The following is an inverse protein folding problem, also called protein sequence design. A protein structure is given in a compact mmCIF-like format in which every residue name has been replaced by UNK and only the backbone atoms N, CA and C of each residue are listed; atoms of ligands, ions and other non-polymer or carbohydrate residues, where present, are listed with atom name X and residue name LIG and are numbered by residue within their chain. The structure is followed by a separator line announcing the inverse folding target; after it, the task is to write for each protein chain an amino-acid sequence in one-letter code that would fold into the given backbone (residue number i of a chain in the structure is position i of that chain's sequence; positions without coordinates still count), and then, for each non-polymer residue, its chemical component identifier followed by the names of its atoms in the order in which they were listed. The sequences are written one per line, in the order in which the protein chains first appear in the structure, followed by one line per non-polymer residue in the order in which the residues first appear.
data_IF_143028066246
#
_entry.id   IF_143028066246
#
_cell.length_a   1.000
_cell.length_b   1.000
_cell.length_c   1.000
_cell.angle_alpha   90.00
_cell.angle_beta   90.00
_cell.angle_gamma   90.00
#
_symmetry.space_group_name_H-M   'P 1'
#
loop_
_entity.id
_entity.type
_entity.pdbx_description
1 polymer ?
#
# COMPACT_ATOMS: atom_id res chain seq x y z
N UNK A 1 30.56 -8.33 -8.04
CA UNK A 1 29.34 -7.32 -7.03
C UNK A 1 28.33 -6.89 -8.13
N UNK A 2 27.50 -6.83 -7.88
CA UNK A 2 26.22 -5.98 -8.57
C UNK A 2 25.98 -5.02 -7.82
N UNK A 3 26.46 -3.42 -7.81
CA UNK A 3 25.74 -2.50 -7.29
C UNK A 3 23.97 -2.19 -6.93
N UNK A 4 23.53 -3.05 -5.90
CA UNK A 4 22.59 -2.65 -6.16
C UNK A 4 21.86 -0.97 -6.20
N UNK A 5 21.78 -0.39 -7.24
CA UNK A 5 21.36 1.15 -7.14
C UNK A 5 19.96 0.64 -7.06
N UNK A 6 19.18 1.31 -5.40
CA UNK A 6 17.96 1.33 -5.12
C UNK A 6 17.62 2.57 -6.17
N UNK A 7 16.05 1.71 -6.18
CA UNK A 7 15.06 2.66 -7.33
C UNK A 7 14.87 4.10 -6.73
N UNK A 8 14.86 5.08 -7.50
CA UNK A 8 14.51 6.65 -6.93
C UNK A 8 13.07 6.72 -7.00
N UNK A 9 12.60 6.73 -5.47
CA UNK A 9 11.19 7.14 -5.18
C UNK A 9 10.60 8.22 -5.51
N UNK A 10 9.93 9.39 -6.46
CA UNK A 10 9.52 10.68 -6.09
C UNK A 10 7.98 10.66 -5.91
N UNK A 11 7.49 11.41 -5.22
CA UNK A 11 5.51 11.60 -4.64
C UNK A 11 5.52 12.83 -4.64
N UNK A 12 4.63 13.41 -5.79
CA UNK A 12 4.36 14.73 -6.58
C UNK A 12 2.57 14.77 -6.64
N UNK A 13 1.48 15.18 -5.86
CA UNK A 13 0.63 15.47 -6.17
C UNK A 13 -0.22 14.50 -6.30
N UNK A 14 -0.24 13.44 -5.52
CA UNK A 14 -0.85 11.83 -5.56
C UNK A 14 0.25 11.03 -6.77
N UNK A 15 1.29 11.19 -7.22
CA UNK A 15 1.88 10.59 -8.73
C UNK A 15 3.15 9.85 -7.81
N UNK A 16 3.14 8.93 -7.89
CA UNK A 16 4.07 8.25 -7.53
C UNK A 16 5.11 7.90 -9.20
N UNK A 17 6.47 8.47 -8.79
CA UNK A 17 7.59 8.19 -9.78
C UNK A 17 7.84 7.32 -9.31
N UNK A 18 8.50 6.23 -10.16
CA UNK A 18 9.81 4.92 -9.75
C UNK A 18 11.12 5.08 -10.69
N UNK A 19 12.44 4.86 -10.88
CA UNK A 19 12.94 5.07 -11.20
C UNK A 19 13.89 3.78 -11.85
N UNK A 20 14.14 2.98 -12.94
CA UNK A 20 15.03 1.67 -12.87
C UNK A 20 14.87 0.93 -12.08
N UNK A 21 13.30 0.79 -11.94
CA UNK A 21 12.96 -0.67 -11.51
C UNK A 21 13.14 -1.95 -12.01
N UNK A 22 14.26 -3.08 -11.03
CA UNK A 22 14.60 -3.85 -11.85
C UNK A 22 14.25 -5.05 -11.39
N UNK A 23 13.43 -6.39 -11.42
CA UNK A 23 12.84 -7.66 -10.80
C UNK A 23 14.12 -8.69 -11.61
N UNK A 24 15.14 -9.16 -10.07
CA UNK A 24 16.25 -9.90 -10.53
C UNK A 24 15.41 -11.78 -11.02
N UNK A 25 16.08 -12.11 -11.91
CA UNK A 25 16.15 -13.88 -11.73
C UNK A 25 16.37 -14.19 -10.76
N UNK A 26 15.70 -15.18 -10.16
CA UNK A 26 16.54 -16.35 -9.00
C UNK A 26 17.65 -16.79 -9.65
N UNK A 27 18.95 -17.80 -8.82
CA UNK A 27 19.82 -17.84 -9.30
C UNK A 27 19.49 -19.38 -10.09
N UNK A 28 20.35 -19.56 -11.13
CA UNK A 28 20.29 -20.84 -11.78
C UNK A 28 20.18 -19.83 -13.66
N UNK A 29 19.90 -18.57 -13.71
CA UNK A 29 19.30 -18.40 -14.76
C UNK A 29 20.93 -17.31 -15.17
N UNK A 30 20.96 -17.05 -16.97
CA UNK A 30 21.87 -16.52 -17.36
C UNK A 30 22.13 -15.04 -17.44
N UNK A 31 20.44 -14.67 -17.16
CA UNK A 31 20.56 -13.02 -17.20
C UNK A 31 20.18 -12.72 -15.84
N UNK A 32 20.56 -10.96 -15.77
CA UNK A 32 20.44 -10.93 -14.38
C UNK A 32 19.87 -10.67 -13.97
N UNK A 33 18.66 -9.92 -14.73
CA UNK A 33 17.10 -9.83 -14.36
C UNK A 33 16.21 -10.35 -15.25
N UNK A 34 14.93 -10.38 -15.10
CA UNK A 34 13.84 -11.11 -15.57
C UNK A 34 13.00 -9.82 -16.41
N UNK A 35 12.78 -8.54 -15.54
CA UNK A 35 12.01 -7.53 -15.99
C UNK A 35 13.28 -5.90 -15.22
N UNK A 36 13.05 -5.19 -16.40
CA UNK A 36 13.80 -3.92 -16.24
C UNK A 36 12.41 -3.00 -16.68
N UNK A 37 12.01 -1.40 -15.92
CA UNK A 37 11.49 -0.49 -16.10
C UNK A 37 12.33 0.48 -16.08
N UNK A 38 13.16 1.04 -17.15
CA UNK A 38 13.15 2.42 -16.79
C UNK A 38 12.41 3.49 -16.08
N UNK A 39 11.26 3.75 -16.42
CA UNK A 39 10.11 4.88 -16.03
C UNK A 39 9.16 4.12 -15.29
N UNK A 40 8.71 4.33 -14.12
CA UNK A 40 7.20 3.73 -13.62
C UNK A 40 6.37 5.03 -13.12
N UNK A 41 5.40 5.66 -13.81
CA UNK A 41 4.42 6.54 -13.21
C UNK A 41 3.16 5.93 -13.14
N UNK A 42 2.81 5.94 -11.70
CA UNK A 42 1.17 5.86 -10.51
C UNK A 42 0.61 6.67 -10.25
N UNK A 43 -0.68 7.33 -10.99
CA UNK A 43 -1.41 8.14 -10.70
C UNK A 43 -2.30 7.60 -9.78
N UNK A 44 -2.79 8.14 -8.46
CA UNK A 44 -3.06 7.68 -7.17
C UNK A 44 -4.71 9.09 -7.23
N UNK A 45 -5.83 8.89 -7.61
CA UNK A 45 -6.90 9.46 -7.01
C UNK A 45 -7.29 9.97 -5.73
N UNK A 46 -6.38 10.72 -5.50
CA UNK A 46 -6.18 11.47 -3.51
C UNK A 46 -7.72 12.26 -3.63
N UNK A 47 -8.09 12.74 -4.53
CA UNK A 47 -9.78 12.89 -4.10
C UNK A 47 -10.92 11.44 -3.18
N UNK A 48 -10.81 10.72 -4.18
CA UNK A 48 -11.24 9.67 -4.04
C UNK A 48 -10.90 8.90 -2.49
N UNK A 49 -9.46 8.75 -2.41
CA UNK A 49 -8.42 7.87 -1.43
C UNK A 49 -9.51 9.11 -0.31
N UNK A 50 -8.96 10.45 0.25
CA UNK A 50 -9.40 11.18 1.01
C UNK A 50 -10.99 10.62 0.95
N UNK A 51 -11.91 11.19 0.34
CA UNK A 51 -13.21 11.06 0.97
C UNK A 51 -13.63 9.97 1.21
N UNK A 52 -12.90 8.34 0.44
CA UNK A 52 -13.01 7.46 1.45
C UNK A 52 -12.39 6.98 2.52
N UNK A 53 -11.70 8.00 3.35
CA UNK A 53 -11.00 7.87 4.52
C UNK A 53 -10.09 6.65 4.70
N UNK A 54 -9.38 6.58 3.41
CA UNK A 54 -8.16 5.60 3.31
C UNK A 54 -8.77 4.07 2.87
N UNK A 55 -9.69 3.95 2.48
CA UNK A 55 -10.30 2.81 2.56
C UNK A 55 -10.56 2.11 0.79
N UNK A 56 -10.44 3.17 0.11
CA UNK A 56 -10.53 3.02 -1.38
C UNK A 56 -9.10 3.99 -2.05
N UNK A 57 -8.52 2.97 -2.28
CA UNK A 57 -7.68 3.38 -3.10
C UNK A 57 -8.00 2.95 -4.84
N UNK A 58 -8.21 4.14 -5.44
CA UNK A 58 -8.20 4.29 -7.23
C UNK A 58 -6.69 4.69 -7.60
N UNK A 59 -6.08 4.05 -8.38
CA UNK A 59 -5.13 4.34 -9.44
C UNK A 59 -5.84 4.49 -11.09
N UNK A 60 -5.66 5.77 -11.08
CA UNK A 60 -5.96 6.54 -12.35
C UNK A 60 -5.29 5.73 -13.74
N UNK A 61 -4.15 5.89 -13.35
CA UNK A 61 -2.82 5.72 -14.13
C UNK A 61 -1.98 5.10 -13.94
N UNK A 62 -1.56 4.11 -14.43
CA UNK A 62 -0.08 3.27 -14.74
C UNK A 62 0.28 3.72 -15.80
N UNK A 63 1.76 4.28 -16.09
CA UNK A 63 2.36 4.34 -17.16
C UNK A 63 3.90 3.67 -16.75
N UNK A 64 4.26 2.56 -17.81
CA UNK A 64 5.16 2.00 -17.61
C UNK A 64 5.98 2.41 -19.15
N UNK A 65 7.36 2.77 -18.50
CA UNK A 65 8.25 3.11 -19.66
C UNK A 65 9.69 2.54 -20.24
N UNK A 66 10.09 2.18 -21.03
CA UNK A 66 11.46 1.18 -21.47
C UNK A 66 11.03 0.62 -21.14
N UNK A 67 10.54 -0.55 -21.38
CA UNK A 67 10.06 -1.93 -20.60
C UNK A 67 11.17 -2.88 -21.12
N UNK A 68 12.05 -3.71 -20.61
CA UNK A 68 12.74 -4.60 -20.85
C UNK A 68 12.66 -5.96 -20.56
N UNK A 69 12.03 -6.80 -21.24
CA UNK A 69 11.47 -8.31 -20.10
C UNK A 69 12.49 -9.39 -21.31
N UNK A 70 13.06 -9.98 -20.21
CA UNK A 70 14.03 -11.68 -20.75
C UNK A 70 13.45 -12.44 -20.12
N UNK A 71 13.22 -12.96 -21.14
CA UNK A 71 12.23 -14.42 -20.98
C UNK A 71 13.21 -15.68 -21.35
N UNK A 72 13.74 -16.52 -20.29
CA UNK A 72 14.62 -17.56 -20.07
C UNK A 72 13.92 -18.59 -19.98
N UNK A 73 14.09 -19.36 -21.34
CA UNK A 73 13.96 -20.77 -20.80
C UNK A 73 15.13 -22.21 -20.68
N UNK A 74 15.10 -22.59 -19.81
CA UNK A 74 15.98 -23.41 -19.13
C UNK A 74 15.53 -24.86 -19.76
N UNK A 75 16.47 -25.93 -19.67
CA UNK A 75 15.89 -26.81 -19.67
C UNK A 75 14.68 -28.07 -19.58
N UNK A 76 14.18 -26.99 -18.08
CA UNK A 76 13.00 -28.01 -17.42
C UNK A 76 12.29 -27.36 -17.41
N UNK A 77 12.23 -25.74 -16.95
CA UNK A 77 11.94 -24.73 -16.08
C UNK A 77 12.15 -23.31 -16.89
N UNK A 78 10.86 -22.11 -16.86
CA UNK A 78 11.33 -21.19 -17.60
C UNK A 78 11.49 -20.13 -16.23
N UNK A 79 12.21 -19.15 -16.36
CA UNK A 79 12.30 -18.03 -15.25
C UNK A 79 10.80 -17.35 -14.71
N UNK A 80 9.81 -17.49 -15.49
CA UNK A 80 8.48 -16.92 -15.50
C UNK A 80 7.82 -18.07 -14.58
N UNK A 81 7.72 -19.01 -14.92
CA UNK A 81 7.45 -19.83 -13.91
C UNK A 81 7.93 -20.18 -12.30
N UNK A 82 9.36 -20.10 -12.33
CA UNK A 82 10.09 -20.15 -10.95
C UNK A 82 9.90 -18.83 -10.42
N UNK A 83 9.28 -17.54 -11.00
CA UNK A 83 9.17 -16.53 -10.10
C UNK A 83 7.60 -16.71 -9.62
N UNK A 84 7.05 -17.49 -10.47
CA UNK A 84 5.28 -17.38 -9.91
C UNK A 84 5.76 -18.42 -8.82
N UNK A 85 6.08 -19.61 -8.50
CA UNK A 85 6.65 -20.34 -7.47
C UNK A 85 7.27 -19.77 -6.14
N UNK A 86 8.21 -18.61 -6.50
CA UNK A 86 8.65 -18.68 -5.49
C UNK A 86 7.58 -17.35 -4.65
N UNK A 87 6.65 -16.98 -5.38
CA UNK A 87 5.25 -16.04 -4.41
C UNK A 87 4.97 -17.34 -3.87
N UNK A 88 4.73 -18.15 -3.91
CA UNK A 88 3.60 -19.21 -3.10
C UNK A 88 4.30 -20.18 -2.02
N UNK A 89 5.51 -19.87 -1.53
CA UNK A 89 6.41 -21.02 -0.78
C UNK A 89 6.46 -19.87 0.44
N UNK A 90 6.15 -18.92 0.57
CA UNK A 90 7.02 -17.94 1.68
C UNK A 90 5.60 -17.61 2.64
N UNK A 91 4.62 -18.58 2.14
CA UNK A 91 3.41 -18.35 3.24
C UNK A 91 3.36 -19.71 3.99
N UNK A 92 4.04 -20.58 3.91
CA UNK A 92 3.73 -22.31 4.98
C UNK A 92 4.46 -21.87 6.33
N UNK A 93 4.85 -20.88 6.55
CA UNK A 93 6.18 -21.30 8.22
C UNK A 93 5.26 -20.85 9.04
N UNK A 94 3.99 -20.15 8.99
CA UNK A 94 3.55 -18.80 10.44
C UNK A 94 2.18 -18.91 10.53
N UNK A 95 1.44 -19.76 10.40
CA UNK A 95 0.02 -19.98 10.81
C UNK A 95 -0.17 -20.28 12.39
N UNK A 96 0.01 -18.85 12.62
CA UNK A 96 -0.39 -18.84 14.16
C UNK A 96 -1.58 -18.79 14.08
N UNK A 97 -3.10 -19.26 14.86
CA UNK A 97 -4.14 -19.09 15.09
C UNK A 97 -4.40 -17.62 15.94
N UNK A 98 -5.43 -17.06 14.93
CA UNK A 98 -6.21 -15.35 15.37
C UNK A 98 -6.97 -15.53 14.88
N UNK A 99 -8.03 -16.04 15.31
CA UNK A 99 -9.93 -15.02 15.11
C UNK A 99 -10.71 -14.23 14.10
N UNK A 100 -11.76 -14.51 13.70
CA UNK A 100 -12.36 -14.38 12.83
C UNK A 100 -12.70 -12.76 13.09
N UNK A 101 -11.55 -11.57 12.60
CA UNK A 101 -12.07 -10.64 12.20
C UNK A 101 -12.56 -10.16 10.70
N UNK A 102 -13.62 -9.73 10.45
CA UNK A 102 -13.93 -9.19 9.07
C UNK A 102 -13.38 -8.28 9.04
N UNK A 103 -11.67 -8.48 8.41
CA UNK A 103 -10.87 -7.05 8.23
C UNK A 103 -11.39 -6.66 7.25
N UNK A 104 -11.68 -4.80 7.34
CA UNK A 104 -12.25 -4.02 6.35
C UNK A 104 -11.41 -4.23 5.11
N UNK A 105 -11.25 -5.00 4.06
CA UNK A 105 -10.18 -4.68 3.03
C UNK A 105 -10.47 -3.79 2.04
N UNK A 106 -9.75 -3.05 2.65
CA UNK A 106 -9.55 -1.90 1.52
C UNK A 106 -9.42 -2.32 -0.11
N UNK A 107 -10.60 -1.75 -0.72
CA UNK A 107 -10.57 -1.89 -1.87
C UNK A 107 -9.95 -1.06 -2.83
N UNK A 108 -9.23 -1.85 -3.73
CA UNK A 108 -8.41 -1.10 -4.76
C UNK A 108 -8.62 -1.01 -6.53
N UNK A 109 -8.96 -0.61 -6.96
CA UNK A 109 -9.31 -0.33 -8.60
C UNK A 109 -8.50 0.34 -9.38
N UNK A 110 -7.97 -0.26 -10.68
CA UNK A 110 -7.04 0.06 -11.65
C UNK A 110 -7.85 0.81 -12.68
N UNK A 111 -7.44 1.53 -13.48
CA UNK A 111 -8.51 1.93 -14.16
C UNK A 111 -7.77 2.23 -15.86
N UNK A 112 -6.49 2.82 -15.80
CA UNK A 112 -5.82 2.87 -17.30
C UNK A 112 -4.16 2.19 -16.84
N UNK A 113 -3.33 1.52 -17.45
CA UNK A 113 -2.24 1.22 -17.77
C UNK A 113 -1.97 1.50 -19.45
N UNK A 114 -0.45 1.96 -19.53
CA UNK A 114 -0.09 2.32 -20.41
C UNK A 114 1.31 1.40 -20.55
N UNK A 115 1.80 1.01 -21.20
CA UNK A 115 3.20 0.78 -21.27
C UNK A 115 3.49 0.95 -23.03
N UNK A 116 4.76 1.42 -22.75
CA UNK A 116 5.14 2.20 -24.31
C UNK A 116 6.90 1.46 -23.84
N UNK A 117 7.54 1.59 -25.11
CA UNK A 117 9.18 1.11 -25.34
C UNK A 117 9.00 -0.25 -25.00
N UNK A 118 8.67 -1.15 -25.58
CA UNK A 118 8.73 -2.66 -24.55
C UNK A 118 9.32 -3.28 -25.75
N UNK A 119 10.52 -3.58 -25.20
CA UNK A 119 11.77 -4.77 -25.42
C UNK A 119 11.94 -6.37 -24.83
N UNK A 120 11.11 -7.17 -25.79
CA UNK A 120 11.52 -8.45 -25.33
C UNK A 120 12.86 -9.54 -25.92
N UNK A 121 13.54 -9.80 -25.13
CA UNK A 121 14.56 -10.88 -25.22
C UNK A 121 14.30 -12.49 -24.69
N UNK A 122 14.09 -12.97 -26.03
CA UNK A 122 13.98 -14.58 -26.09
C UNK A 122 15.11 -15.31 -25.40
N UNK A 123 16.10 -15.33 -24.35
CA UNK A 123 17.30 -15.96 -23.83
C UNK A 123 16.68 -17.58 -23.64
N UNK A 124 18.01 -18.26 -24.07
CA UNK A 124 18.06 -19.82 -24.04
C UNK A 124 19.22 -20.07 -23.49
N UNK A 125 18.96 -21.28 -22.65
CA UNK A 125 20.07 -21.67 -21.39
C UNK A 125 21.16 -22.39 -23.15
N UNK A 126 20.66 -22.88 -23.32
CA UNK A 126 21.27 -23.54 -25.09
C UNK A 126 22.67 -22.52 -25.34
N UNK A 127 21.97 -21.54 -25.81
CA UNK A 127 22.92 -20.29 -26.04
C UNK A 127 23.41 -19.19 -24.94
N UNK A 128 23.71 -19.69 -23.76
CA UNK A 128 24.27 -19.15 -22.51
C UNK A 128 23.62 -17.55 -22.34
N UNK A 129 22.67 -17.55 -22.56
CA UNK A 129 21.55 -16.34 -21.80
C UNK A 129 21.32 -15.44 -23.58
N UNK A 130 21.95 -16.01 -24.95
CA UNK A 130 21.71 -15.28 -26.02
C UNK A 130 20.76 -15.37 -26.29
N UNK A 131 19.89 -14.14 -27.45
CA UNK A 131 19.36 -14.79 -28.12
C UNK A 131 18.46 -13.41 -28.51
N UNK A 132 17.54 -13.82 -29.72
CA UNK A 132 17.15 -12.40 -30.37
C UNK A 132 16.30 -11.58 -29.45
N UNK A 133 16.17 -10.20 -29.80
CA UNK A 133 15.26 -9.19 -29.25
C UNK A 133 14.21 -8.63 -30.23
N UNK A 134 13.21 -8.46 -29.81
CA UNK A 134 12.35 -8.09 -30.63
C UNK A 134 11.40 -6.92 -29.70
N UNK A 135 11.19 -5.88 -30.75
CA UNK A 135 10.49 -4.89 -29.94
C UNK A 135 8.80 -4.87 -30.45
N UNK A 136 7.97 -5.00 -28.79
CA UNK A 136 6.59 -5.42 -29.15
C UNK A 136 5.45 -3.66 -29.53
N UNK A 137 4.52 -3.95 -29.74
CA UNK A 137 3.74 -2.42 -30.30
C UNK A 137 2.93 -2.25 -28.52
N UNK A 138 3.47 -0.89 -28.26
CA UNK A 138 2.67 -0.34 -27.09
C UNK A 138 1.53 -0.84 -26.70
N UNK A 139 0.85 -1.19 -25.67
CA UNK A 139 -0.11 -1.37 -24.64
C UNK A 139 -0.62 -0.46 -24.13
N UNK A 140 -2.13 -0.19 -24.49
CA UNK A 140 -3.20 0.65 -23.70
C UNK A 140 -4.53 -0.09 -23.45
N UNK A 141 -4.29 0.16 -22.17
CA UNK A 141 -5.95 -0.36 -21.39
C UNK A 141 -6.76 0.64 -21.00
N UNK A 142 -7.55 1.45 -21.44
CA UNK A 142 -8.39 2.30 -21.24
C UNK A 142 -9.53 1.68 -19.88
N UNK A 143 -9.36 0.83 -19.21
CA UNK A 143 -10.35 -0.23 -18.33
C UNK A 143 -9.62 -1.50 -17.98
N UNK A 144 -8.67 -1.49 -17.18
CA UNK A 144 -8.08 -2.76 -17.03
C UNK A 144 -8.68 -3.90 -15.94
N UNK A 145 -10.03 -3.37 -15.18
CA UNK A 145 -10.66 -4.25 -14.53
C UNK A 145 -11.61 -5.12 -15.22
N UNK A 146 -11.89 -4.69 -16.52
CA UNK A 146 -13.35 -4.71 -17.28
C UNK A 146 -12.35 -5.77 -18.37
N UNK A 147 -11.24 -5.40 -18.33
CA UNK A 147 -10.41 -5.85 -19.72
C UNK A 147 -9.96 -7.45 -19.07
N UNK A 148 -9.54 -7.82 -17.47
CA UNK A 148 -9.26 -8.66 -16.55
C UNK A 148 -10.30 -9.71 -16.23
N UNK A 149 -11.04 -8.96 -16.22
CA UNK A 149 -12.69 -9.69 -15.28
C UNK A 149 -12.77 -10.14 -14.02
N UNK A 150 -11.62 -9.85 -13.34
CA UNK A 150 -11.20 -9.64 -11.79
C UNK A 150 -11.15 -8.32 -10.94
N UNK A 151 -12.12 -8.37 -10.00
CA UNK A 151 -12.00 -7.84 -8.79
C UNK A 151 -10.51 -8.29 -8.33
N UNK A 152 -9.39 -7.61 -8.18
CA UNK A 152 -8.31 -7.88 -7.72
C UNK A 152 -7.77 -6.70 -6.38
N UNK A 153 -7.38 -7.44 -5.32
CA UNK A 153 -7.20 -6.86 -3.97
C UNK A 153 -5.72 -6.29 -4.55
N UNK A 154 -5.26 -4.65 -4.30
CA UNK A 154 -3.85 -4.35 -3.96
C UNK A 154 -3.27 -5.12 -4.05
N UNK A 155 -2.81 -5.81 -3.65
CA UNK A 155 -2.08 -7.02 -3.13
C UNK A 155 -1.68 -7.84 -4.58
N UNK A 156 -2.67 -8.32 -4.99
CA UNK A 156 -2.58 -9.34 -6.18
C UNK A 156 -2.75 -8.62 -7.48
N UNK A 157 -2.92 -7.71 -7.74
CA UNK A 157 -2.41 -6.21 -9.01
C UNK A 157 -1.34 -6.03 -9.56
N UNK A 158 -0.28 -6.24 -8.60
CA UNK A 158 0.92 -6.28 -9.14
C UNK A 158 1.35 -7.22 -9.75
N UNK A 159 1.33 -8.52 -9.37
CA UNK A 159 1.72 -9.41 -10.72
C UNK A 159 1.03 -10.12 -11.76
N UNK A 160 -0.33 -9.42 -11.09
CA UNK A 160 -1.46 -9.80 -12.39
C UNK A 160 -1.14 -8.53 -13.81
N UNK A 161 -0.77 -7.47 -13.29
CA UNK A 161 -0.25 -6.64 -14.00
C UNK A 161 1.01 -7.00 -14.67
N UNK A 162 2.26 -7.73 -14.43
CA UNK A 162 2.83 -8.37 -14.80
C UNK A 162 2.98 -9.47 -15.70
N UNK A 163 2.01 -10.25 -15.46
CA UNK A 163 1.94 -11.61 -15.74
C UNK A 163 1.14 -10.45 -17.05
N UNK A 164 0.33 -10.28 -16.77
CA UNK A 164 -0.89 -9.71 -18.16
C UNK A 164 0.15 -9.05 -19.46
N UNK A 165 1.19 -8.27 -18.95
CA UNK A 165 2.08 -7.58 -19.74
C UNK A 165 2.93 -8.60 -20.63
N UNK A 166 3.45 -9.34 -19.52
CA UNK A 166 4.50 -10.66 -20.49
C UNK A 166 3.42 -11.27 -21.56
N UNK A 167 2.64 -11.68 -21.06
CA UNK A 167 1.07 -12.94 -21.96
C UNK A 167 0.91 -11.49 -23.04
N UNK A 168 0.61 -10.73 -22.79
CA UNK A 168 0.50 -9.77 -24.15
C UNK A 168 1.57 -8.86 -25.12
N UNK A 169 2.54 -8.86 -24.53
CA UNK A 169 3.60 -9.00 -25.30
C UNK A 169 4.08 -10.42 -25.93
N UNK A 170 4.13 -11.38 -25.23
CA UNK A 170 3.95 -12.94 -25.95
C UNK A 170 3.09 -13.02 -27.02
N UNK A 171 1.94 -12.77 -26.43
CA UNK A 171 1.10 -12.83 -27.87
C UNK A 171 1.06 -12.20 -28.97
N UNK A 172 1.35 -10.71 -28.66
CA UNK A 172 1.68 -9.89 -29.88
C UNK A 172 2.82 -10.09 -30.87
N UNK A 173 3.67 -11.01 -30.19
CA UNK A 173 5.02 -11.65 -31.16
C UNK A 173 5.13 -13.08 -31.74
N UNK A 174 4.59 -14.01 -31.13
CA UNK A 174 4.54 -15.18 -31.30
C UNK A 174 3.00 -15.39 -31.69
N UNK A 175 1.67 -14.53 -32.06
CA UNK A 175 0.36 -14.84 -32.26
C UNK A 175 -0.12 -15.53 -31.54
N UNK A 176 -1.10 -15.77 -31.61
CA UNK A 176 -2.59 -15.84 -30.54
C UNK A 176 -2.48 -17.41 -30.93
N UNK A 177 -2.27 -18.56 -31.83
CA UNK A 177 -1.95 -19.61 -31.75
C UNK A 177 -1.12 -20.50 -30.67
N UNK A 178 0.19 -19.44 -30.69
CA UNK A 178 1.24 -20.30 -29.91
C UNK A 178 1.35 -19.92 -28.38
N UNK A 179 0.50 -18.65 -28.11
CA UNK A 179 0.71 -18.24 -26.62
C UNK A 179 -0.47 -19.23 -26.17
N UNK A 180 -2.01 -19.66 -26.81
CA UNK A 180 -2.85 -20.61 -26.36
C UNK A 180 -2.72 -22.27 -25.92
N UNK A 181 -1.55 -22.25 -26.56
CA UNK A 181 -0.51 -23.63 -25.63
C UNK A 181 -0.08 -23.34 -24.58
N UNK A 182 0.96 -22.43 -24.34
CA UNK A 182 1.97 -21.96 -23.47
C UNK A 182 0.66 -21.25 -22.10
N UNK A 183 -0.75 -20.72 -22.46
CA UNK A 183 -1.80 -20.19 -21.24
C UNK A 183 -2.89 -21.32 -20.72
N UNK A 184 -2.80 -22.14 -21.59
CA UNK A 184 -3.55 -23.38 -21.07
C UNK A 184 -2.93 -24.23 -20.51
N UNK A 185 -1.82 -24.17 -20.04
CA UNK A 185 -0.52 -24.95 -19.05
C UNK A 185 -0.95 -23.67 -17.93
N UNK A 186 -0.79 -22.68 -17.84
CA UNK A 186 -0.72 -21.61 -16.73
C UNK A 186 -1.76 -21.26 -15.59
N UNK A 187 -2.95 -21.26 -16.29
CA UNK A 187 -3.98 -20.82 -15.49
C UNK A 187 -4.47 -21.57 -14.58
N UNK A 188 -4.17 -22.76 -13.97
CA UNK A 188 -4.76 -23.31 -13.21
C UNK A 188 -3.64 -22.48 -11.86
N UNK A 189 -2.66 -21.96 -12.03
CA UNK A 189 -1.82 -21.46 -11.12
C UNK A 189 -2.01 -19.83 -10.97
N UNK A 190 -2.38 -19.16 -12.11
CA UNK A 190 -2.90 -18.02 -11.93
C UNK A 190 -4.04 -17.32 -10.09
N UNK A 191 -4.21 -18.63 -10.21
CA UNK A 191 -5.34 -18.55 -9.10
C UNK A 191 -4.62 -18.73 -7.57
N UNK A 192 -3.29 -18.95 -7.45
CA UNK A 192 -2.76 -19.24 -6.27
C UNK A 192 -1.50 -18.48 -6.16
N UNK A 193 -0.59 -17.58 -7.10
CA UNK A 193 -0.08 -16.39 -7.24
C UNK A 193 -0.95 -15.49 -6.77
N UNK A 194 -2.00 -15.02 -6.77
CA UNK A 194 -2.90 -13.93 -6.30
C UNK A 194 -2.58 -13.62 -4.72
N UNK A 195 -2.85 -14.75 -4.13
CA UNK A 195 -2.77 -15.29 -2.76
C UNK A 195 -1.66 -14.82 -2.30
N UNK A 196 -0.44 -15.24 -2.72
CA UNK A 196 0.73 -15.05 -2.39
C UNK A 196 1.64 -13.38 -1.92
N UNK A 197 0.94 -12.89 -3.32
CA UNK A 197 1.21 -11.11 -3.65
C UNK A 197 0.35 -10.49 -2.87
N UNK A 198 -0.59 -11.32 -2.30
CA UNK A 198 -1.82 -11.04 -1.30
C UNK A 198 -0.78 -10.11 0.52
N UNK A 199 -0.03 -10.72 0.24
CA UNK A 199 1.11 -10.73 1.85
C UNK A 199 2.09 -9.59 0.97
N UNK A 200 2.24 -9.66 0.41
CA UNK A 200 3.37 -8.53 -0.14
C UNK A 200 2.89 -6.98 -0.30
N UNK A 201 1.85 -6.93 -0.59
CA UNK A 201 1.15 -5.45 -0.56
C UNK A 201 0.49 -5.31 0.91
N UNK A 202 0.15 -6.18 1.84
CA UNK A 202 -0.26 -5.81 3.18
C UNK A 202 1.10 -5.19 3.70
N UNK A 203 2.45 -5.45 3.36
CA UNK A 203 3.66 -4.98 3.79
C UNK A 203 3.75 -4.04 2.87
N UNK A 204 3.84 -3.05 1.57
CA UNK A 204 3.76 -1.72 1.64
C UNK A 204 2.36 -0.86 2.09
N UNK A 205 1.22 -1.42 2.18
CA UNK A 205 0.00 -0.56 2.93
C UNK A 205 0.51 -0.22 4.63
N UNK A 206 1.26 -1.68 5.01
CA UNK A 206 1.65 -1.19 6.70
C UNK A 206 3.04 -0.37 6.38
N UNK A 207 3.41 -0.21 5.46
CA UNK A 207 4.98 0.80 5.44
C UNK A 207 4.20 1.99 4.89
N UNK A 208 3.13 2.27 4.42
CA UNK A 208 2.68 3.51 4.29
C UNK A 208 1.63 4.26 5.32
N UNK A 209 1.10 3.33 5.87
CA UNK A 209 0.00 3.64 7.23
C UNK A 209 1.40 4.12 8.10
N UNK A 210 2.47 3.37 8.15
CA UNK A 210 3.98 3.97 9.11
C UNK A 210 4.59 5.00 8.98
N UNK A 211 4.30 5.55 7.07
CA UNK A 211 4.84 6.67 7.15
C UNK A 211 4.16 7.59 6.65
N UNK A 212 2.91 7.46 6.64
CA UNK A 212 1.43 8.63 7.03
C UNK A 212 1.55 9.08 7.83
N UNK A 213 1.78 7.71 9.49
CA UNK A 213 1.13 8.72 10.58
C UNK A 213 2.27 9.20 11.61
N UNK A 214 3.32 9.23 11.41
CA UNK A 214 4.81 10.24 11.65
C UNK A 214 4.60 11.42 10.80
N UNK A 215 4.45 11.79 9.62
CA UNK A 215 4.06 13.17 9.15
C UNK A 215 2.49 13.73 9.96
N UNK A 216 1.49 12.89 10.12
CA UNK A 216 0.46 13.41 10.61
C UNK A 216 0.47 13.50 12.40
N UNK A 217 1.33 12.85 13.28
CA UNK A 217 1.46 13.25 14.23
C UNK A 217 2.22 14.24 14.60
N UNK A 218 3.10 14.53 13.81
CA UNK A 218 4.35 15.63 14.53
C UNK A 218 3.57 17.41 14.35
N UNK A 219 2.28 17.58 13.82
CA UNK A 219 1.35 18.35 14.41
C UNK A 219 0.62 17.98 16.03
N UNK A 220 1.46 18.09 17.12
CA UNK A 220 0.92 18.20 18.15
C UNK A 220 0.26 19.58 17.75
N UNK A 221 -0.94 19.99 18.28
CA UNK A 221 -1.56 21.12 18.09
C UNK A 221 -1.32 21.39 20.04
N UNK A 222 0.12 22.20 19.79
CA UNK A 222 0.46 23.16 21.48
C UNK A 222 -0.50 24.19 21.79
N UNK A 223 -1.27 24.32 20.89
CA UNK A 223 -2.90 24.96 21.70
C UNK A 223 -3.35 24.86 21.96
N UNK A 224 -4.45 23.49 22.60
CA UNK A 224 -4.79 22.54 23.39
C UNK A 224 -4.34 22.51 24.35
N UNK A 225 -2.98 22.32 25.11
CA UNK A 225 -2.15 22.22 26.64
C UNK A 225 -2.43 23.57 26.92
N UNK A 226 -2.63 24.67 26.80
CA UNK A 226 -2.10 25.98 27.46
C UNK A 226 -3.68 26.13 27.67
N UNK A 227 -5.01 25.92 27.06
CA UNK A 227 -6.40 25.87 27.55
C UNK A 227 -6.84 25.24 28.78
N UNK A 228 -5.92 23.96 29.11
CA UNK A 228 -5.88 23.16 29.93
C UNK A 228 -5.59 23.18 31.00
N UNK A 229 -4.15 24.15 31.07
CA UNK A 229 -3.47 24.65 32.36
C UNK A 229 -4.48 25.94 32.70
N UNK A 230 -5.14 26.66 31.69
CA UNK A 230 -5.82 28.02 32.30
C UNK A 230 -6.98 27.34 33.35
N UNK A 231 -7.70 26.37 32.54
CA UNK A 231 -9.12 26.21 33.18
C UNK A 231 -8.79 25.27 34.23
N UNK A 232 -7.38 25.10 34.65
CA UNK A 232 -7.16 24.18 36.32
C UNK A 232 -6.73 25.21 36.92
N UNK A 233 -6.45 26.23 36.51
CA UNK A 233 -6.02 27.20 37.51
C UNK A 233 -7.23 28.20 37.88
N UNK A 234 -7.97 28.51 36.94
CA UNK A 234 -9.36 29.31 37.36
C UNK A 234 -9.85 28.60 38.56
N UNK A 235 -10.19 27.23 37.90
CA UNK A 235 -11.03 26.46 39.38
C UNK A 235 -10.32 26.94 40.66
N UNK A 236 -8.94 26.76 40.95
CA UNK A 236 -7.61 26.28 42.17
C UNK A 236 -8.70 27.53 42.86
N UNK A 237 -8.08 29.08 42.03
CA UNK A 237 -8.77 30.44 42.39
C UNK A 237 -9.80 30.60 43.33
N UNK A 238 -11.37 29.77 42.54
CA UNK A 238 -12.29 29.94 42.69
C UNK A 238 -12.82 29.21 44.03
N UNK A 239 -11.98 27.90 43.82
CA UNK A 239 -11.90 26.88 45.31
C UNK A 239 -11.04 27.71 46.63
N UNK A 240 -9.85 28.63 46.33
CA UNK A 240 -9.72 29.17 47.79
C UNK A 240 -10.39 30.81 47.75
N UNK A 241 -10.94 31.18 46.75
CA UNK A 241 -11.87 32.85 47.30
C UNK A 241 -12.97 31.35 48.14
N UNK A 242 -13.65 30.62 47.38
CA UNK A 242 -14.68 29.82 48.49
C UNK A 242 -14.25 29.22 49.78
N UNK A 243 -13.32 29.08 49.73
CA UNK A 243 -12.95 28.56 51.37
C UNK A 243 -12.48 29.58 52.31
N UNK A 244 -12.27 30.59 51.52
CA UNK A 244 -11.81 32.36 52.38
C UNK A 244 -13.16 32.69 52.74
N UNK A 245 -14.11 33.06 52.11
CA UNK A 245 -15.34 33.52 52.10
C UNK A 245 -16.03 32.05 53.43
N UNK A 246 -15.52 31.24 53.57
CA UNK A 246 -16.25 30.55 54.46
C UNK A 246 -15.67 30.81 55.99
N UNK A 247 -14.53 31.09 56.36
CA UNK A 247 -13.63 31.67 57.50
C UNK A 247 -14.39 32.81 57.70
N UNK A 248 -14.97 33.63 56.80
CA UNK A 248 -15.15 35.35 57.20
C UNK A 248 -16.33 34.68 57.85
N UNK A 249 -17.56 33.63 57.45
CA UNK A 249 -18.77 33.32 58.03
C UNK A 249 -18.62 33.07 59.01
N UNK A 250 -17.96 31.75 59.70
CA UNK A 250 -17.52 31.30 60.68
C UNK A 250 -17.27 32.23 61.66
N UNK A 251 -16.67 33.24 61.24
CA UNK A 251 -16.17 34.63 62.35
C UNK A 251 -17.61 35.66 62.85
N UNK A 252 -17.94 35.80 61.73
CA UNK A 252 -19.35 36.56 61.69
C UNK A 252 -20.55 35.84 62.68
N UNK A 253 -20.80 34.95 62.91
CA UNK A 253 -22.30 33.56 63.35
C UNK A 253 -21.49 33.98 65.27
N UNK A 254 -20.38 34.25 66.04
CA UNK A 254 -19.95 34.29 66.77
C UNK A 254 -20.45 35.69 67.78
N UNK A 255 -21.58 36.33 67.43
CA UNK A 255 -21.29 38.12 68.45
C UNK A 255 -22.36 37.79 67.78
N UNK A 256 -23.88 37.15 68.15
CA UNK A 256 -25.43 38.20 68.25
C UNK A 256 -25.08 37.85 70.06
N UNK A 257 -25.33 38.20 70.91
CA UNK A 257 -25.50 38.27 72.11
C UNK A 257 -27.35 38.19 72.14
N UNK A 258 -27.76 37.55 72.97
CA UNK A 258 -29.11 37.01 72.57
C UNK A 258 -29.96 38.05 73.35
N UNK A 259 -31.09 37.61 72.72
CA UNK A 259 -32.34 38.32 72.83
C UNK A 259 -33.49 37.34 73.57
N UNK A 260 -33.51 37.14 74.99
CA UNK A 260 -34.32 36.41 75.80
C UNK A 260 -35.33 37.04 76.20
N UNK A 261 -36.53 37.04 75.60
CA UNK A 261 -37.88 37.85 76.05
C UNK A 261 -38.74 36.82 75.74
N UNK A 262 -39.11 36.30 77.05
CA UNK A 262 -40.42 36.82 78.02
C UNK A 262 -41.99 35.54 77.08
N UNK A 263 -41.96 34.41 77.99
CA UNK A 263 -43.28 33.79 78.19
C UNK A 263 -43.33 34.01 79.77
N UNK A 264 -44.45 34.42 80.06
CA UNK A 264 -45.29 34.61 81.22
C UNK A 264 -46.70 34.17 80.89
N UNK A 265 -47.17 33.15 80.93
CA UNK A 265 -48.64 33.06 81.28
C UNK A 265 -49.66 33.57 82.07
N UNK A 266 -50.94 34.16 81.65
CA UNK A 266 -52.04 33.14 82.04
C UNK A 266 -53.33 33.21 81.37
#
# INVERSE_FOLDING_TARGET
MVGSQLPQVIVHEGVIEVHDLTIYNPPGYWSDYFLHIGRTLVDIDMATYIASFGKHVVIEKVHLQDVDVIWERGFFASNLLDLQNLGTDEGAGGSSRGADGEEDSGTTTLRNVEVEDVTLKFASYLLAGCGPRAMAPDIHYDNFEEAMEASATTSSLIPLLILTLVESVLASLLGRQATQTILSATSGLVRLVMDAICHLAALLAYCLENVFCRCCRGREPSAIRERKSSAKLEDKRAQSQAAERRRLFQCFSGCLPGQSLLHRGR
#
